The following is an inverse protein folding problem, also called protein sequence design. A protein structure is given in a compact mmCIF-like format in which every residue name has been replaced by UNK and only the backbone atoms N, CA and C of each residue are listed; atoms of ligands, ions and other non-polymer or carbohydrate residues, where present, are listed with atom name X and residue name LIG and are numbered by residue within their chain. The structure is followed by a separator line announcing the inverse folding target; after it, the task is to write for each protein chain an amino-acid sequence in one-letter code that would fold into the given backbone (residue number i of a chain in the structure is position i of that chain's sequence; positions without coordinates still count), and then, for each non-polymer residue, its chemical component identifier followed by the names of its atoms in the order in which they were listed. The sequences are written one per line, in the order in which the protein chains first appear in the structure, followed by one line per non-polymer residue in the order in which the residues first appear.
data_IF_339731694567
#
_entry.id   IF_339731694567
#
_cell.length_a   1.000
_cell.length_b   1.000
_cell.length_c   1.000
_cell.angle_alpha   90.00
_cell.angle_beta   90.00
_cell.angle_gamma   90.00
#
_symmetry.space_group_name_H-M   'P 1'
#
loop_
_entity.id
_entity.type
_entity.pdbx_description
1 polymer ?
#
# COMPACT_ATOMS: atom_id res chain seq x y z
N UNK A 1 0.80 -3.13 9.12
CA UNK A 1 -0.45 -4.28 8.17
C UNK A 1 -0.61 -3.20 6.66
N UNK A 2 -0.80 -4.08 6.21
CA UNK A 2 -1.59 -4.04 4.92
C UNK A 2 -2.32 -4.65 3.87
N UNK A 3 -2.80 -4.48 3.15
CA UNK A 3 -3.26 -4.90 1.69
C UNK A 3 -2.59 -5.62 0.42
N UNK A 4 -3.35 -7.06 0.61
CA UNK A 4 -2.09 -7.47 -0.65
C UNK A 4 -3.50 -7.31 -2.02
N UNK A 5 -2.33 -6.70 -3.25
CA UNK A 5 -2.92 -6.73 -4.30
C UNK A 5 -2.17 -7.42 -5.40
N UNK A 6 -3.68 -7.69 -5.65
CA UNK A 6 -3.78 -8.32 -7.31
C UNK A 6 -3.28 -7.87 -8.53
N UNK A 7 -2.52 -7.46 -9.45
CA UNK A 7 -2.68 -7.27 -10.72
C UNK A 7 -3.65 -8.63 -11.72
N UNK A 8 -4.70 -7.67 -12.10
CA UNK A 8 -5.88 -8.43 -13.15
C UNK A 8 -6.09 -8.87 -14.35
N UNK A 9 -5.48 -7.34 -14.77
CA UNK A 9 -5.21 -7.06 -16.69
C UNK A 9 -3.78 -6.00 -16.73
N UNK A 10 -3.39 -6.25 -17.52
CA UNK A 10 -2.03 -5.60 -17.97
C UNK A 10 -1.83 -5.72 -19.68
N UNK A 11 -2.89 -5.19 -20.27
CA UNK A 11 -2.44 -4.62 -21.58
C UNK A 11 -1.57 -3.29 -21.33
N UNK A 12 -0.07 -3.02 -22.42
CA UNK A 12 0.92 -2.73 -21.55
C UNK A 12 0.22 -0.65 -21.76
N UNK A 13 -1.25 -0.32 -21.93
CA UNK A 13 -1.44 0.81 -21.90
C UNK A 13 -3.35 0.70 -20.70
N UNK A 14 -3.46 -0.40 -20.32
CA UNK A 14 -4.35 -0.40 -18.98
C UNK A 14 -3.93 -1.42 -17.86
N UNK A 15 -3.69 -0.75 -16.54
CA UNK A 15 -3.59 -1.54 -15.52
C UNK A 15 -4.98 -1.84 -14.54
N UNK A 16 -5.24 -2.66 -13.89
CA UNK A 16 -5.74 -3.27 -13.20
C UNK A 16 -5.67 -3.91 -12.01
N UNK A 17 -5.97 -3.24 -10.56
CA UNK A 17 -5.47 -4.18 -9.67
C UNK A 17 -6.63 -4.29 -9.07
N UNK A 18 -6.82 -4.86 -8.11
CA UNK A 18 -7.39 -5.74 -6.86
C UNK A 18 -7.04 -6.16 -5.84
N UNK A 19 -7.98 -6.11 -4.69
CA UNK A 19 -7.51 -6.69 -3.27
C UNK A 19 -7.41 -8.16 -3.49
N UNK A 20 -6.84 -9.36 -3.14
CA UNK A 20 -6.91 -10.59 -2.94
C UNK A 20 -7.64 -10.98 -1.83
N UNK A 21 -8.12 -10.29 -0.62
CA UNK A 21 -8.62 -10.88 0.43
C UNK A 21 -10.36 -11.09 -0.32
N UNK A 22 -10.82 -11.73 0.56
CA UNK A 22 -12.08 -12.80 0.12
C UNK A 22 -13.55 -11.42 0.26
N UNK A 23 -14.45 -11.45 -0.99
CA UNK A 23 -15.17 -10.53 -0.68
C UNK A 23 -14.89 -9.36 -0.67
N UNK A 24 -13.81 -8.51 -0.53
CA UNK A 24 -13.26 -7.57 -0.58
C UNK A 24 -13.54 -6.79 -2.33
N UNK A 25 -14.29 -5.66 -1.95
CA UNK A 25 -14.97 -4.57 -3.15
C UNK A 25 -13.46 -3.51 -3.66
N UNK A 26 -12.31 -3.76 -3.02
CA UNK A 26 -11.59 -2.60 -3.29
C UNK A 26 -10.69 -3.34 -4.88
N UNK A 27 -10.50 -2.05 -5.78
CA UNK A 27 -10.63 -2.02 -6.93
C UNK A 27 -9.53 -0.81 -7.68
N UNK A 28 -8.49 -0.85 -7.94
CA UNK A 28 -7.77 0.22 -9.01
C UNK A 28 -8.28 0.46 -10.59
N UNK A 29 -8.30 1.04 -11.54
CA UNK A 29 -8.60 0.74 -12.99
C UNK A 29 -7.73 2.16 -13.09
N UNK A 30 -6.11 2.08 -13.61
CA UNK A 30 -5.87 2.91 -14.25
C UNK A 30 -5.16 2.70 -16.07
N UNK A 31 -4.68 3.76 -16.30
CA UNK A 31 -4.68 3.62 -18.20
C UNK A 31 -3.32 4.96 -18.51
N UNK A 32 -2.46 3.97 -19.08
CA UNK A 32 -1.53 5.30 -19.85
C UNK A 32 -1.81 6.57 -20.28
N UNK A 33 -1.48 7.32 -20.22
CA UNK A 33 -1.94 8.63 -20.62
C UNK A 33 -1.15 8.82 -22.22
N UNK A 34 -1.15 10.08 -22.94
CA UNK A 34 -0.71 9.79 -24.21
C UNK A 34 1.11 10.00 -24.18
N UNK A 35 1.59 10.25 -23.33
CA UNK A 35 3.09 9.89 -23.31
C UNK A 35 3.55 8.68 -23.10
N UNK A 36 2.77 7.94 -23.16
CA UNK A 36 2.84 6.17 -23.00
C UNK A 36 3.50 5.29 -21.33
N UNK A 37 3.70 6.48 -20.59
CA UNK A 37 4.71 6.46 -19.63
C UNK A 37 4.08 6.99 -18.46
N UNK A 38 3.05 7.58 -18.31
CA UNK A 38 2.00 7.75 -17.05
C UNK A 38 1.21 7.22 -17.00
N UNK A 39 0.80 6.21 -16.13
CA UNK A 39 -0.33 6.06 -15.41
C UNK A 39 -1.34 6.81 -14.82
N UNK A 40 -2.68 7.21 -15.63
CA UNK A 40 -3.78 7.99 -14.86
C UNK A 40 -4.53 7.02 -14.39
N UNK A 41 -4.91 6.81 -12.66
CA UNK A 41 -6.40 6.39 -12.14
C UNK A 41 -7.37 6.71 -13.18
N UNK A 42 -8.06 5.70 -13.34
CA UNK A 42 -9.56 6.40 -13.96
C UNK A 42 -10.73 5.90 -13.10
N UNK A 43 -10.45 4.81 -12.25
CA UNK A 43 -12.00 4.69 -11.22
C UNK A 43 -11.44 4.31 -10.18
N UNK A 44 -12.02 3.85 -9.04
CA UNK A 44 -11.37 3.52 -7.76
C UNK A 44 -12.48 3.31 -6.85
N UNK A 45 -12.26 2.21 -6.61
CA UNK A 45 -13.44 1.30 -5.48
C UNK A 45 -12.89 1.40 -4.03
N UNK A 46 -13.03 2.15 -3.52
CA UNK A 46 -12.53 2.30 -2.30
C UNK A 46 -13.06 1.63 -0.81
N UNK A 47 -13.84 0.65 -1.33
CA UNK A 47 -14.46 -0.10 -0.28
C UNK A 47 -13.36 -1.66 -0.08
N UNK A 48 -13.18 -1.46 1.79
CA UNK A 48 -12.57 -2.55 2.11
C UNK A 48 -13.12 -3.41 3.29
N UNK A 49 -12.98 -4.91 2.57
CA UNK A 49 -13.94 -5.91 3.92
C UNK A 49 -12.82 -7.06 3.92
N UNK A 50 -12.06 -6.72 3.44
CA UNK A 50 -10.83 -7.71 3.78
C UNK A 50 -10.06 -7.80 5.32
N UNK A 51 -9.88 -8.58 5.70
CA UNK A 51 -9.07 -8.87 6.67
C UNK A 51 -7.43 -8.18 6.76
N UNK A 52 -7.05 -7.55 7.65
CA UNK A 52 -5.70 -7.14 7.20
C UNK A 52 -4.36 -7.68 7.44
N UNK A 53 -3.69 -7.75 6.54
CA UNK A 53 -2.64 -8.92 5.89
C UNK A 53 -1.13 -8.14 6.65
N UNK A 54 -0.99 -8.59 8.38
CA UNK A 54 0.25 -8.76 8.89
C UNK A 54 1.22 -8.81 8.62
N UNK A 55 1.71 -9.87 7.88
CA UNK A 55 3.25 -10.20 6.98
C UNK A 55 3.10 -9.82 5.59
N UNK A 56 2.96 -8.66 5.22
CA UNK A 56 2.97 -8.19 3.95
C UNK A 56 4.15 -8.13 3.34
N UNK A 57 4.27 -9.06 2.29
CA UNK A 57 5.74 -9.16 1.25
C UNK A 57 6.30 -7.84 0.77
N UNK A 58 5.66 -6.98 0.32
CA UNK A 58 5.93 -5.76 -0.06
C UNK A 58 5.77 -5.07 1.14
N UNK A 59 5.66 -4.88 1.84
CA UNK A 59 6.40 -4.27 3.46
C UNK A 59 7.47 -4.60 3.60
N UNK A 60 8.54 -4.12 2.91
CA UNK A 60 10.20 -5.03 3.31
C UNK A 60 10.45 -3.73 4.20
N UNK A 61 11.66 -4.18 4.89
CA UNK A 61 12.42 -3.33 5.72
C UNK A 61 12.64 -1.93 4.85
N UNK A 62 13.50 -2.20 3.77
CA UNK A 62 13.50 -0.74 3.25
C UNK A 62 12.53 0.49 3.58
N UNK A 63 10.85 -0.29 2.95
CA UNK A 63 10.27 1.00 3.01
C UNK A 63 9.71 1.39 4.81
N UNK A 64 10.22 0.62 5.65
CA UNK A 64 10.03 0.75 6.76
C UNK A 64 11.11 1.72 7.41
N UNK A 65 12.30 1.63 6.81
CA UNK A 65 13.48 2.82 7.03
C UNK A 65 13.32 3.91 6.28
N UNK A 66 12.56 4.04 5.41
CA UNK A 66 12.84 5.58 4.60
C UNK A 66 11.23 5.71 5.01
N UNK A 67 10.16 5.75 5.53
CA UNK A 67 9.08 6.05 6.39
C UNK A 67 9.50 7.06 7.86
N UNK A 68 10.30 5.65 8.58
CA UNK A 68 10.61 6.38 10.05
C UNK A 68 12.06 6.95 10.07
N UNK A 69 12.72 7.28 8.85
CA UNK A 69 14.15 7.52 8.86
C UNK A 69 14.57 9.01 9.23
N UNK A 70 13.69 10.15 9.36
CA UNK A 70 13.62 11.15 10.16
C UNK A 70 13.04 11.13 11.45
N UNK A 71 12.17 10.29 11.66
CA UNK A 71 11.69 9.96 13.21
C UNK A 71 12.99 8.93 14.03
N UNK A 72 13.89 8.66 13.60
CA UNK A 72 14.83 7.47 14.02
C UNK A 72 16.43 8.78 14.07
N UNK A 73 16.46 9.30 12.98
CA UNK A 73 17.79 10.60 12.74
C UNK A 73 17.22 11.40 13.88
N UNK A 74 15.99 11.72 14.27
CA UNK A 74 15.84 13.06 15.21
C UNK A 74 15.84 12.87 16.49
N UNK A 75 15.82 11.12 17.08
CA UNK A 75 15.68 10.54 18.39
C UNK A 75 16.27 9.56 18.34
N UNK A 76 18.08 9.55 18.45
CA UNK A 76 18.48 8.28 19.30
C UNK A 76 18.45 7.40 20.18
N UNK A 77 17.73 8.13 21.34
CA UNK A 77 17.06 6.95 22.37
C UNK A 77 15.96 6.92 22.23
N UNK A 78 15.07 6.45 21.06
CA UNK A 78 13.88 6.16 20.73
C UNK A 78 13.81 4.24 20.83
N UNK A 79 12.81 3.98 21.73
CA UNK A 79 12.47 2.59 21.57
C UNK A 79 11.73 2.06 20.56
N UNK A 80 12.28 1.09 20.05
CA UNK A 80 11.87 -0.22 19.24
C UNK A 80 10.58 0.16 18.97
N UNK A 81 10.22 -0.20 19.98
CA UNK A 81 8.00 -0.41 20.55
C UNK A 81 7.41 1.07 20.53
N UNK A 82 8.13 2.20 20.42
CA UNK A 82 7.13 3.17 19.81
C UNK A 82 6.96 2.59 17.84
N UNK A 83 7.98 2.84 17.45
CA UNK A 83 8.15 2.31 15.54
C UNK A 83 7.06 1.42 15.32
N UNK A 84 7.08 0.22 16.24
CA UNK A 84 5.98 -1.14 15.98
C UNK A 84 4.42 -0.73 16.74
N UNK A 85 4.59 0.43 17.83
CA UNK A 85 2.92 1.19 17.96
C UNK A 85 2.76 2.13 17.12
N UNK A 86 3.53 2.59 15.90
CA UNK A 86 3.19 3.87 15.16
C UNK A 86 2.72 2.65 13.88
N UNK A 87 3.41 1.67 13.66
CA UNK A 87 2.92 0.87 12.49
C UNK A 87 1.78 0.42 12.81
N UNK A 88 1.34 0.10 13.97
CA UNK A 88 -0.14 -0.44 14.15
C UNK A 88 -1.03 1.05 14.46
N UNK A 89 -0.90 1.87 14.95
CA UNK A 89 -1.64 2.65 15.53
C UNK A 89 -1.96 4.13 14.47
N UNK A 90 -1.53 4.08 12.94
CA UNK A 90 -1.44 5.01 11.96
C UNK A 90 -2.52 4.79 11.15
N UNK A 91 -3.84 3.68 11.71
CA UNK A 91 -4.58 3.03 10.81
C UNK A 91 -6.23 3.30 11.65
N UNK A 92 -6.41 4.33 12.01
CA UNK A 92 -8.33 3.92 11.91
C UNK A 92 -8.44 4.62 9.97
N UNK A 93 -9.55 3.18 10.19
CA UNK A 93 -10.22 3.24 8.98
C UNK A 93 -11.70 4.51 9.44
#
# INVERSE_FOLDING_TARGET
MGIELKRVKNDRVRQTYKCIGDGCGWKAHSSCMIDGVTLMTKTLVDQYECQRVYNNKDAKVKWIVVKFEKLVMSNHNMDMKVIGDLLRGAIRC
#
